data_IF_438711209281
#
_entry.id   IF_438711209281
#
_cell.length_a   1.000
_cell.length_b   1.000
_cell.length_c   1.000
_cell.angle_alpha   90.00
_cell.angle_beta   90.00
_cell.angle_gamma   90.00
#
_symmetry.space_group_name_H-M   'P 1'
#
loop_
_entity.id
_entity.type
_entity.pdbx_description
1 polymer ?
#
# COMPACT_ATOMS: atom_id res chain seq x y z
N UNK A 1 6.23 -4.01 25.98
CA UNK A 1 7.27 -2.82 24.89
C UNK A 1 5.84 -2.26 24.90
N UNK A 2 5.57 -0.26 25.03
CA UNK A 2 4.65 0.33 24.79
C UNK A 2 4.82 0.70 23.20
N UNK A 3 3.50 0.49 22.87
CA UNK A 3 3.91 1.60 21.39
C UNK A 3 2.79 2.04 20.84
N UNK A 4 2.62 3.38 20.53
CA UNK A 4 1.86 4.37 20.43
C UNK A 4 0.90 3.81 19.50
N UNK A 5 1.72 3.49 18.01
CA UNK A 5 0.35 2.56 17.39
C UNK A 5 1.03 1.22 16.96
N UNK A 6 -0.07 0.35 16.80
CA UNK A 6 0.30 -0.78 15.79
C UNK A 6 -0.62 -0.68 14.87
N UNK A 7 -0.12 -1.56 13.17
CA UNK A 7 -0.49 -1.18 12.40
C UNK A 7 0.18 -3.18 11.97
N UNK A 8 -1.47 -3.66 11.20
CA UNK A 8 -1.69 -5.17 11.17
C UNK A 8 -1.93 -4.95 10.02
N UNK A 9 -0.69 -5.50 9.06
CA UNK A 9 -0.55 -5.97 7.50
C UNK A 9 0.55 -4.63 7.11
N UNK A 10 1.46 -5.52 6.12
CA UNK A 10 2.67 -4.41 5.83
C UNK A 10 2.38 -4.49 4.40
N UNK A 11 1.02 -4.10 4.07
CA UNK A 11 0.89 -3.68 2.18
C UNK A 11 1.26 -2.13 1.90
N UNK A 12 0.68 -2.18 0.62
CA UNK A 12 0.61 -0.73 0.54
C UNK A 12 0.02 0.10 1.44
N UNK A 13 -1.28 -0.01 1.98
CA UNK A 13 -2.04 0.79 2.92
C UNK A 13 -1.47 1.00 4.21
N UNK A 14 -1.04 -0.24 4.90
CA UNK A 14 -0.45 -0.26 6.33
C UNK A 14 1.12 0.71 6.24
N UNK A 15 1.76 0.08 5.17
CA UNK A 15 3.28 1.01 4.75
C UNK A 15 3.34 2.31 4.37
N UNK A 16 1.98 2.77 3.98
CA UNK A 16 1.93 4.36 3.48
C UNK A 16 1.13 4.97 5.28
N UNK A 17 0.84 4.22 6.04
CA UNK A 17 0.50 4.77 6.76
C UNK A 17 1.62 4.66 7.69
N UNK A 18 2.49 3.79 7.98
CA UNK A 18 3.73 3.90 8.64
C UNK A 18 4.51 4.56 8.27
N UNK A 19 4.75 5.08 6.60
CA UNK A 19 5.90 6.21 6.42
C UNK A 19 5.44 7.54 6.89
N UNK A 20 4.51 7.69 7.44
CA UNK A 20 3.81 9.21 7.81
C UNK A 20 4.12 9.48 9.11
N UNK A 21 3.52 8.70 9.97
CA UNK A 21 2.93 8.47 11.35
C UNK A 21 4.75 8.78 12.02
N UNK A 22 4.66 9.78 13.24
CA UNK A 22 5.80 9.53 13.78
C UNK A 22 5.37 8.96 15.65
N UNK A 23 6.42 8.83 16.59
CA UNK A 23 6.09 8.19 17.30
C UNK A 23 6.84 6.48 17.14
N UNK A 24 6.59 5.62 18.50
CA UNK A 24 6.76 4.26 18.46
C UNK A 24 5.60 3.74 17.87
N UNK A 25 5.70 3.48 16.34
CA UNK A 25 5.29 2.59 15.67
C UNK A 25 5.46 0.95 15.50
N UNK A 26 5.05 -0.06 15.45
CA UNK A 26 4.34 -1.28 15.42
C UNK A 26 4.33 -1.73 13.92
N UNK A 27 4.40 -1.98 13.09
CA UNK A 27 3.52 -2.58 12.05
C UNK A 27 4.06 -4.32 11.90
N UNK A 28 2.85 -4.78 12.01
CA UNK A 28 2.92 -6.24 11.94
C UNK A 28 2.42 -7.32 10.72
N UNK A 29 2.89 -8.04 10.15
CA UNK A 29 2.44 -8.73 9.00
C UNK A 29 3.23 -10.24 9.14
N UNK A 30 2.30 -11.27 8.92
CA UNK A 30 2.34 -13.14 8.61
C UNK A 30 3.45 -12.70 7.55
N UNK A 31 3.45 -12.07 6.66
CA UNK A 31 4.59 -12.15 5.30
C UNK A 31 5.72 -11.47 5.54
N UNK A 32 6.74 -11.53 4.50
CA UNK A 32 7.97 -10.47 4.53
C UNK A 32 7.13 -8.95 3.80
N UNK A 33 7.62 -8.05 4.09
CA UNK A 33 7.51 -6.88 3.38
C UNK A 33 7.60 -6.91 1.89
N UNK A 34 6.98 -6.28 1.18
CA UNK A 34 6.71 -7.07 -0.28
C UNK A 34 6.48 -8.06 -1.05
N UNK A 35 6.35 -8.92 -0.32
CA UNK A 35 5.65 -10.36 -0.62
C UNK A 35 4.15 -10.12 -0.26
N UNK A 36 3.56 -11.38 -1.12
CA UNK A 36 2.02 -11.44 -1.23
C UNK A 36 1.66 -10.49 -2.28
N UNK A 37 1.46 -10.30 -3.36
CA UNK A 37 1.26 -9.99 -4.51
C UNK A 37 0.12 -10.31 -4.95
N UNK A 38 -0.81 -10.09 -4.74
CA UNK A 38 -1.69 -10.95 -5.09
C UNK A 38 -2.91 -10.25 -6.67
N UNK A 39 -2.68 -9.18 -7.12
CA UNK A 39 -2.95 -8.74 -8.32
C UNK A 39 -2.49 -7.89 -9.03
N UNK A 40 -2.53 -7.43 -10.25
CA UNK A 40 -2.07 -6.13 -10.93
C UNK A 40 -2.57 -4.93 -9.62
N UNK A 41 -1.42 -3.87 -9.48
CA UNK A 41 -1.19 -2.40 -9.30
C UNK A 41 -1.26 -1.80 -9.88
N UNK A 42 -2.65 -1.32 -9.73
CA UNK A 42 -2.78 0.07 -10.40
C UNK A 42 -3.00 1.69 -9.52
N UNK A 43 -2.88 2.78 -9.73
CA UNK A 43 -3.41 3.43 -8.91
C UNK A 43 -3.60 4.91 -9.50
N UNK A 44 -4.40 6.22 -9.12
CA UNK A 44 -4.20 7.04 -9.67
C UNK A 44 -2.50 8.05 -9.80
N UNK A 45 -1.74 8.33 -10.93
CA UNK A 45 -0.09 8.74 -10.75
C UNK A 45 -0.14 9.66 -9.73
N UNK A 46 -1.05 11.04 -8.84
CA UNK A 46 -1.39 11.71 -7.78
C UNK A 46 -1.20 11.17 -6.50
N UNK A 47 -1.27 9.79 -6.22
CA UNK A 47 -1.20 9.10 -4.80
C UNK A 47 0.21 8.81 -5.06
N UNK A 48 1.12 7.64 -5.90
CA UNK A 48 2.33 8.12 -5.88
C UNK A 48 3.54 9.10 -5.61
N UNK A 49 2.55 10.04 -6.19
CA UNK A 49 3.37 11.32 -5.88
C UNK A 49 3.34 12.32 -4.51
N UNK A 50 2.24 11.85 -3.81
CA UNK A 50 2.39 12.16 -2.41
C UNK A 50 2.60 11.64 -1.69
N UNK A 51 3.09 9.97 -2.18
CA UNK A 51 4.08 9.41 -1.27
C UNK A 51 5.44 9.15 -1.38
N UNK A 52 5.90 10.16 -2.75
CA UNK A 52 7.24 10.67 -3.09
C UNK A 52 7.63 9.00 -3.97
N UNK A 53 7.13 8.21 -4.32
CA UNK A 53 7.23 6.90 -5.15
C UNK A 53 6.95 6.88 -6.47
N UNK A 54 6.91 8.20 -7.43
CA UNK A 54 6.74 8.34 -8.68
C UNK A 54 7.80 7.56 -9.26
N UNK A 55 9.24 7.32 -9.21
CA UNK A 55 9.83 7.04 -9.76
C UNK A 55 9.72 5.48 -9.87
N UNK A 56 8.30 5.18 -9.04
CA UNK A 56 7.95 3.96 -9.35
C UNK A 56 7.24 3.14 -10.65
N UNK A 57 6.78 4.26 -10.92
CA UNK A 57 5.41 4.35 -12.01
C UNK A 57 6.26 3.11 -13.25
N UNK A 58 5.78 2.60 -14.20
CA UNK A 58 5.74 1.65 -14.80
C UNK A 58 4.89 1.88 -16.26
N UNK A 59 3.73 2.18 -15.78
CA UNK A 59 3.19 3.13 -17.16
C UNK A 59 2.31 3.64 -16.84
N UNK A 60 1.90 4.85 -17.77
CA UNK A 60 0.76 5.66 -17.60
C UNK A 60 -0.68 5.67 -18.50
N UNK A 61 -1.39 6.21 -17.85
CA UNK A 61 -2.76 5.91 -18.78
C UNK A 61 -4.10 7.14 -18.46
N UNK A 62 -4.01 7.54 -19.66
CA UNK A 62 -5.03 8.47 -19.60
C UNK A 62 -6.49 8.39 -19.85
N UNK A 63 -6.49 7.02 -20.43
CA UNK A 63 -8.05 6.87 -20.78
C UNK A 63 -8.16 5.57 -20.07
N UNK A 64 -9.53 5.19 -19.93
CA UNK A 64 -9.90 3.32 -19.79
C UNK A 64 -10.54 2.76 -20.91
N UNK A 65 -10.32 1.55 -21.08
CA UNK A 65 -10.93 0.91 -22.64
C UNK A 65 -11.77 0.08 -21.89
N UNK A 66 -13.70 0.01 -22.51
CA UNK A 66 -14.49 -0.81 -21.93
C UNK A 66 -15.15 -1.62 -23.10
N UNK A 67 -14.58 -2.65 -22.76
CA UNK A 67 -15.17 -3.53 -23.81
C UNK A 67 -16.77 -4.22 -23.85
N UNK A 68 -17.53 -4.06 -24.92
CA UNK A 68 -18.61 -4.57 -25.04
C UNK A 68 -18.82 -5.64 -25.91
N UNK A 69 -19.94 -6.29 -25.78
CA UNK A 69 -20.08 -6.98 -27.14
C UNK A 69 -20.16 -6.15 -28.32
N UNK A 70 -19.16 -6.47 -29.17
CA UNK A 70 -18.66 -6.29 -30.69
C UNK A 70 -18.32 -4.47 -30.77
N UNK A 71 -17.96 -3.98 -29.74
CA UNK A 71 -17.56 -2.82 -29.32
C UNK A 71 -16.49 -2.58 -28.38
N UNK A 72 -15.80 -1.09 -28.55
CA UNK A 72 -14.72 -1.11 -27.39
C UNK A 72 -15.07 0.90 -27.11
N UNK A 73 -15.10 1.48 -26.02
CA UNK A 73 -15.50 2.45 -25.10
C UNK A 73 -14.52 2.69 -25.42
N UNK A 74 -13.71 3.89 -25.55
CA UNK A 74 -12.62 4.71 -24.88
C UNK A 74 -13.24 5.94 -23.69
N UNK A 75 -12.87 5.65 -22.74
CA UNK A 75 -13.16 6.99 -21.53
C UNK A 75 -12.35 7.81 -21.43
N UNK A 76 -11.76 8.45 -21.32
CA UNK A 76 -10.89 9.79 -20.74
C UNK A 76 -11.20 9.58 -19.39
N UNK A 77 -9.67 9.70 -18.74
CA UNK A 77 -9.76 10.00 -16.98
C UNK A 77 -9.35 11.65 -17.03
N UNK A 78 -9.49 11.92 -15.58
CA UNK A 78 -9.34 13.74 -15.24
C UNK A 78 -7.71 13.44 -14.59
N UNK A 79 -7.87 12.05 -14.17
CA UNK A 79 -6.29 12.16 -13.58
C UNK A 79 -5.88 10.95 -14.19
N UNK A 80 -4.65 11.14 -14.62
CA UNK A 80 -4.05 9.64 -15.13
C UNK A 80 -3.95 8.53 -13.54
N UNK A 81 -3.98 7.58 -14.05
CA UNK A 81 -3.75 6.27 -13.40
C UNK A 81 -2.32 5.59 -13.92
N UNK A 82 -1.70 4.82 -12.86
CA UNK A 82 -0.27 4.26 -13.29
C UNK A 82 -0.46 2.61 -12.90
N UNK A 83 0.62 1.94 -13.40
CA UNK A 83 1.09 0.43 -12.96
C UNK A 83 2.55 1.04 -12.46
N UNK A 84 2.52 0.06 -11.46
CA UNK A 84 3.51 0.41 -10.41
C UNK A 84 4.27 -0.92 -10.12
N UNK A 85 5.51 -1.43 -9.67
CA UNK A 85 5.76 -2.91 -9.28
C UNK A 85 5.35 -2.63 -7.47
N UNK A 86 4.90 -3.79 -7.33
CA UNK A 86 3.85 -3.89 -6.15
C UNK A 86 5.36 -4.17 -4.75
N UNK A 87 6.25 -4.71 -4.97
CA UNK A 87 7.08 -5.31 -4.33
C UNK A 87 8.11 -4.23 -4.04
N UNK A 88 8.84 -3.58 -5.00
CA UNK A 88 9.87 -1.88 -4.99
C UNK A 88 9.07 -0.83 -4.38
N UNK A 89 7.68 -0.75 -4.14
CA UNK A 89 6.68 0.14 -3.49
C UNK A 89 6.72 0.50 -2.19
N UNK A 90 6.13 -1.28 -1.72
CA UNK A 90 6.71 -1.47 -0.20
C UNK A 90 7.75 -1.56 0.74
N UNK A 91 8.49 -2.15 0.04
CA UNK A 91 10.18 -1.33 0.28
C UNK A 91 10.59 -0.28 0.24
N UNK A 92 9.78 0.55 -0.64
CA UNK A 92 10.69 1.89 -0.86
C UNK A 92 9.45 2.64 0.38
N UNK A 93 8.14 2.28 0.50
CA UNK A 93 7.65 3.15 1.61
C UNK A 93 7.97 2.86 3.14
N UNK A 94 8.43 1.21 2.87
CA UNK A 94 8.98 0.96 4.50
C UNK A 94 10.48 1.69 4.65
N UNK A 95 11.56 2.04 3.46
CA UNK A 95 12.69 2.61 4.21
C UNK A 95 12.24 4.12 4.25
N UNK A 96 11.25 4.84 3.84
CA UNK A 96 10.86 6.29 4.60
C UNK A 96 10.16 6.35 5.85
N UNK A 97 10.24 4.80 6.47
CA UNK A 97 9.33 4.62 7.81
C UNK A 97 10.15 4.58 8.55
N UNK A 98 10.14 5.08 9.88
CA UNK A 98 10.42 4.99 11.62
C UNK A 98 9.95 3.53 12.42
N UNK A 99 9.23 2.80 11.84
CA UNK A 99 8.21 1.88 12.39
C UNK A 99 9.47 0.57 12.71
N UNK A 100 8.88 -0.29 13.70
CA UNK A 100 9.77 -1.46 13.98
C UNK A 100 8.87 -2.13 13.28
N UNK A 101 9.22 -3.25 12.34
CA UNK A 101 8.48 -4.30 11.81
C UNK A 101 8.81 -5.71 12.72
N UNK A 102 7.96 -6.44 12.82
CA UNK A 102 7.32 -8.08 13.46
C UNK A 102 6.75 -8.21 12.71
N UNK A 103 7.66 -9.81 11.72
CA UNK A 103 7.04 -10.72 11.37
C UNK A 103 5.90 -11.70 11.89
N UNK A 104 4.77 -11.65 12.30
CA UNK A 104 3.91 -12.32 13.38
C UNK A 104 2.51 -12.30 12.31
N UNK A 105 2.15 -13.72 13.08
CA UNK A 105 0.13 -13.57 12.57
C UNK A 105 -0.13 -13.25 13.65
N UNK A 106 -0.82 -11.82 13.57
CA UNK A 106 -1.91 -11.49 14.53
C UNK A 106 -3.26 -12.05 14.64
N UNK A 107 -3.70 -12.69 15.78
CA UNK A 107 -4.61 -13.26 15.80
C UNK A 107 -6.06 -12.89 16.58
N UNK A 108 -5.89 -11.73 16.97
CA UNK A 108 -6.94 -11.46 17.53
C UNK A 108 -6.76 -9.38 18.65
N UNK A 109 -7.95 -9.04 19.21
CA UNK A 109 -7.51 -8.09 20.30
C UNK A 109 -8.36 -9.25 21.62
N UNK A 110 -7.38 -9.38 22.67
CA UNK A 110 -7.93 -9.51 23.77
C UNK A 110 -8.27 -8.47 24.83
N UNK A 111 -9.28 -8.51 24.55
CA UNK A 111 -10.01 -7.35 26.01
C UNK A 111 -9.30 -7.45 27.32
N UNK A 112 -8.82 -6.54 27.99
CA UNK A 112 -8.46 -6.53 29.62
C UNK A 112 -9.76 -6.24 30.26
N UNK A 113 -10.86 -6.00 29.68
CA UNK A 113 -12.02 -5.34 30.23
C UNK A 113 -13.27 -6.29 30.17
N UNK A 114 -13.09 -7.53 30.68
CA UNK A 114 -14.17 -8.31 31.07
C UNK A 114 -14.28 -8.72 31.76
N UNK A 115 -14.57 -7.10 33.34
CA UNK A 115 -15.14 -8.12 34.87
C UNK A 115 -16.47 -8.72 34.49
#
# INVERSE_FOLDING_TARGET
MDYDVIIVGASFAGLTIASQLQGRVLVIDKKPIGAGQTSACCTPEWVLKRINCTNLIRQSMTYFVVHSRGEAITYPIASPFCTFDYAPLCQQLWRQSRATFLQARVLGLRDQHRV
#
